data_IF_243798294829
#
_entry.id   IF_243798294829
#
_cell.length_a   1.000
_cell.length_b   1.000
_cell.length_c   1.000
_cell.angle_alpha   90.00
_cell.angle_beta   90.00
_cell.angle_gamma   90.00
#
_symmetry.space_group_name_H-M   'P 1'
#
loop_
_entity.id
_entity.type
_entity.pdbx_description
1 polymer ?
#
# COMPACT_ATOMS: atom_id res chain seq x y z
N UNK A 1 -37.09 12.44 6.47
CA UNK A 1 -37.16 13.56 5.70
C UNK A 1 -35.80 13.73 4.91
N UNK A 2 -35.04 13.18 3.95
CA UNK A 2 -33.44 12.73 3.83
C UNK A 2 -32.91 14.25 3.36
N UNK A 3 -31.52 14.27 4.08
CA UNK A 3 -30.67 15.13 3.95
C UNK A 3 -29.92 15.25 2.48
N UNK A 4 -30.35 13.99 1.71
CA UNK A 4 -29.75 14.42 0.07
C UNK A 4 -30.76 14.90 -0.81
N UNK A 5 -31.67 15.98 -0.41
CA UNK A 5 -32.32 16.93 -1.53
C UNK A 5 -31.68 18.22 -1.49
N UNK A 6 -30.61 18.75 -0.34
CA UNK A 6 -30.19 19.83 -0.19
C UNK A 6 -28.73 19.87 -1.59
N UNK A 7 -28.57 18.75 -2.12
CA UNK A 7 -27.67 18.79 -3.12
C UNK A 7 -28.06 18.88 -4.62
N UNK A 8 -29.72 19.06 -4.57
CA UNK A 8 -29.84 18.84 -6.04
C UNK A 8 -30.64 20.25 -6.64
N UNK A 9 -30.14 21.74 -6.05
CA UNK A 9 -29.96 22.51 -7.26
C UNK A 9 -28.76 23.41 -6.79
N UNK A 10 -28.06 23.29 -8.29
CA UNK A 10 -27.56 24.52 -9.48
C UNK A 10 -26.94 24.10 -10.11
N UNK A 11 -27.52 23.36 -11.34
CA UNK A 11 -26.64 23.43 -12.29
C UNK A 11 -27.93 23.34 -13.98
N UNK A 12 -27.99 23.97 -14.77
CA UNK A 12 -28.92 23.97 -16.20
C UNK A 12 -28.32 22.90 -16.69
N UNK A 13 -29.33 21.82 -17.21
CA UNK A 13 -28.79 20.57 -18.00
C UNK A 13 -27.70 20.45 -19.02
N UNK A 14 -26.81 19.98 -18.30
CA UNK A 14 -25.13 19.78 -19.17
C UNK A 14 -26.01 18.43 -19.63
N UNK A 15 -25.97 18.24 -20.58
CA UNK A 15 -25.95 17.30 -21.32
C UNK A 15 -25.58 15.88 -20.94
N UNK A 16 -26.15 14.77 -20.53
CA UNK A 16 -25.50 13.51 -19.85
C UNK A 16 -24.95 12.88 -20.59
N UNK A 17 -23.51 12.00 -20.26
CA UNK A 17 -22.99 10.90 -21.15
C UNK A 17 -23.86 9.75 -20.92
N UNK A 18 -24.02 9.98 -22.56
CA UNK A 18 -24.95 8.32 -22.77
C UNK A 18 -23.93 7.68 -22.68
N UNK A 19 -23.47 6.12 -22.06
CA UNK A 19 -22.40 5.61 -22.28
C UNK A 19 -23.16 4.27 -22.93
N UNK A 20 -24.10 4.00 -23.10
CA UNK A 20 -24.22 3.01 -23.98
C UNK A 20 -24.54 3.47 -25.49
N UNK A 21 -24.12 4.59 -26.09
CA UNK A 21 -24.09 5.12 -27.25
C UNK A 21 -22.81 4.97 -27.28
N UNK A 22 -22.02 5.19 -26.44
CA UNK A 22 -20.45 5.68 -26.54
C UNK A 22 -19.30 3.71 -27.07
N UNK A 23 -19.98 2.96 -25.88
CA UNK A 23 -20.10 1.70 -26.38
C UNK A 23 -20.60 0.88 -27.81
N UNK A 24 -21.40 1.86 -28.39
CA UNK A 24 -21.79 1.22 -30.04
C UNK A 24 -20.78 2.21 -30.39
N UNK A 25 -20.60 3.34 -30.27
CA UNK A 25 -19.66 3.98 -31.27
C UNK A 25 -18.28 2.83 -31.03
N UNK A 26 -17.63 2.43 -30.19
CA UNK A 26 -16.20 2.22 -29.82
C UNK A 26 -16.35 0.34 -30.37
N UNK A 27 -17.70 -0.04 -30.61
CA UNK A 27 -17.62 -1.39 -30.99
C UNK A 27 -17.61 -1.74 -32.82
N UNK A 28 -18.28 -0.56 -33.51
CA UNK A 28 -18.73 -0.40 -34.47
C UNK A 28 -17.67 0.66 -35.16
N UNK A 29 -16.78 0.95 -34.63
CA UNK A 29 -15.35 1.95 -35.56
C UNK A 29 -14.71 0.91 -35.84
N UNK A 30 -14.57 1.00 -37.17
CA UNK A 30 -13.61 0.00 -38.18
C UNK A 30 -11.85 1.07 -38.20
N UNK A 31 -10.96 0.31 -37.85
CA UNK A 31 -9.90 0.85 -38.24
C UNK A 31 -9.23 1.44 -40.08
N UNK A 32 -8.99 2.66 -40.03
CA UNK A 32 -8.48 2.91 -41.14
C UNK A 32 -7.42 2.34 -41.68
N UNK A 33 -7.84 1.70 -42.98
CA UNK A 33 -7.24 0.44 -43.88
C UNK A 33 -6.76 -0.58 -43.56
N UNK A 34 -7.40 -0.82 -42.62
CA UNK A 34 -7.48 -2.56 -41.76
C UNK A 34 -9.42 -3.10 -41.80
N UNK A 35 -9.51 -4.35 -41.86
CA UNK A 35 -10.57 -5.17 -41.78
C UNK A 35 -10.62 -5.47 -39.96
N UNK A 36 -9.92 -4.85 -39.27
CA UNK A 36 -10.01 -4.94 -37.73
C UNK A 36 -10.51 -3.71 -37.29
N UNK A 37 -11.25 -4.26 -36.16
CA UNK A 37 -12.56 -3.39 -35.44
C UNK A 37 -11.72 -2.76 -34.12
N UNK A 38 -11.98 -1.66 -33.88
CA UNK A 38 -10.70 -0.77 -32.73
C UNK A 38 -11.78 -1.98 -31.37
N UNK A 39 -12.82 -2.29 -31.07
CA UNK A 39 -12.80 -3.13 -30.09
C UNK A 39 -11.82 -4.00 -30.17
N UNK A 40 -11.05 -4.80 -30.67
CA UNK A 40 -10.34 -5.93 -30.58
C UNK A 40 -9.10 -5.23 -30.50
N UNK A 41 -8.24 -4.23 -30.04
CA UNK A 41 -7.42 -3.58 -29.94
C UNK A 41 -7.56 -2.35 -28.60
N UNK A 42 -8.81 -2.60 -27.87
CA UNK A 42 -8.88 -1.94 -27.21
C UNK A 42 -8.23 -2.78 -25.73
N UNK A 43 -7.30 -2.42 -25.03
CA UNK A 43 -7.10 -2.62 -24.04
C UNK A 43 -7.91 -1.97 -22.27
N UNK A 44 -8.37 -0.82 -22.40
CA UNK A 44 -8.86 -0.01 -21.34
C UNK A 44 -9.75 1.32 -22.06
N UNK A 45 -10.93 1.47 -21.31
CA UNK A 45 -11.52 2.28 -21.28
C UNK A 45 -12.08 3.09 -20.15
N UNK A 46 -11.99 3.72 -19.94
CA UNK A 46 -12.27 4.66 -18.94
C UNK A 46 -12.98 5.84 -19.34
N UNK A 47 -14.41 6.12 -18.56
CA UNK A 47 -15.56 7.47 -18.75
C UNK A 47 -14.96 7.90 -17.31
N UNK A 48 -14.46 9.48 -17.57
CA UNK A 48 -14.86 10.32 -16.03
C UNK A 48 -15.56 11.93 -16.52
N UNK A 49 -16.85 12.15 -16.06
CA UNK A 49 -17.48 13.10 -16.47
C UNK A 49 -17.64 12.91 -18.04
N UNK A 50 -17.04 13.99 -18.82
CA UNK A 50 -16.71 14.21 -20.27
C UNK A 50 -15.74 13.76 -20.66
N UNK A 51 -14.57 13.41 -19.58
CA UNK A 51 -13.33 12.75 -20.50
C UNK A 51 -13.51 11.40 -20.67
N UNK A 52 -13.51 11.06 -21.74
CA UNK A 52 -13.18 9.81 -22.06
C UNK A 52 -11.75 9.04 -22.12
N UNK A 53 -11.00 8.26 -21.22
CA UNK A 53 -9.86 7.61 -21.72
C UNK A 53 -9.67 6.47 -22.17
N UNK A 54 -9.47 6.03 -23.49
CA UNK A 54 -9.05 5.10 -23.95
C UNK A 54 -7.16 4.82 -24.15
N UNK A 55 -7.17 3.20 -24.04
CA UNK A 55 -6.06 2.73 -24.56
C UNK A 55 -6.39 1.87 -25.76
N UNK A 56 -5.19 1.75 -25.97
CA UNK A 56 -4.88 0.44 -27.27
C UNK A 56 -4.03 0.48 -27.76
N UNK A 57 -4.00 -1.04 -28.63
CA UNK A 57 -2.73 -1.83 -28.95
C UNK A 57 -2.62 -1.40 -30.33
N UNK A 58 -1.46 -1.37 -30.55
CA UNK A 58 -0.74 -0.63 -32.02
C UNK A 58 0.00 -1.63 -32.84
N UNK A 59 -0.13 -1.27 -34.20
CA UNK A 59 1.27 -2.01 -34.83
C UNK A 59 2.20 -1.00 -35.35
N UNK A 60 3.90 -1.39 -35.37
CA UNK A 60 4.05 0.02 -36.34
C UNK A 60 4.51 0.13 -37.61
N UNK A 61 3.23 -0.59 -38.15
CA UNK A 61 2.89 0.29 -39.58
C UNK A 61 1.66 1.16 -39.50
N UNK A 62 1.30 1.22 -38.22
CA UNK A 62 -0.46 1.81 -38.23
C UNK A 62 0.09 3.85 -37.93
N UNK A 63 1.53 3.99 -37.78
CA UNK A 63 1.72 4.86 -36.87
C UNK A 63 1.18 6.29 -37.84
N UNK A 64 1.09 6.25 -39.13
CA UNK A 64 0.51 7.05 -40.06
C UNK A 64 -1.16 8.13 -40.03
N UNK A 65 -1.72 6.79 -39.01
CA UNK A 65 -3.07 6.99 -39.13
C UNK A 65 -3.84 7.08 -37.52
N UNK A 66 -2.56 7.11 -36.41
CA UNK A 66 -3.14 7.29 -35.54
C UNK A 66 -4.02 8.95 -34.77
N UNK A 67 -3.25 9.69 -36.03
CA UNK A 67 -4.12 11.26 -35.73
C UNK A 67 -5.51 10.70 -36.22
N UNK A 68 -5.77 10.47 -37.40
CA UNK A 68 -7.17 10.12 -37.85
C UNK A 68 -7.94 9.47 -37.16
N UNK A 69 -7.26 8.20 -36.42
CA UNK A 69 -8.23 7.88 -35.74
C UNK A 69 -8.45 8.19 -34.02
N UNK A 70 -7.65 9.13 -33.79
CA UNK A 70 -7.90 9.98 -32.13
C UNK A 70 -8.97 11.33 -33.28
N UNK A 71 -9.34 11.60 -33.87
CA UNK A 71 -9.34 12.85 -34.87
C UNK A 71 -11.16 12.47 -35.14
N UNK A 72 -10.96 11.00 -35.67
CA UNK A 72 -12.64 10.45 -36.10
C UNK A 72 -13.58 10.25 -34.63
N UNK A 73 -12.32 9.63 -34.03
CA UNK A 73 -13.23 9.13 -32.86
C UNK A 73 -13.67 10.20 -32.04
N UNK A 74 -12.92 11.17 -31.67
CA UNK A 74 -13.32 12.67 -31.26
C UNK A 74 -15.05 13.04 -31.83
N UNK A 75 -15.24 13.08 -33.18
CA UNK A 75 -16.27 13.60 -33.37
C UNK A 75 -17.39 12.59 -33.50
N UNK A 76 -17.31 11.93 -32.88
CA UNK A 76 -18.07 10.46 -33.54
C UNK A 76 -18.57 10.15 -31.48
N UNK A 77 -17.61 10.67 -30.67
CA UNK A 77 -18.11 10.61 -29.23
C UNK A 77 -18.26 11.95 -28.36
N UNK A 78 -18.36 13.14 -29.46
CA UNK A 78 -18.73 14.33 -29.31
C UNK A 78 -20.19 14.75 -29.36
N UNK A 79 -21.21 13.46 -29.93
CA UNK A 79 -22.33 13.55 -30.43
C UNK A 79 -22.75 12.51 -28.63
N UNK A 80 -22.26 12.06 -27.88
CA UNK A 80 -22.18 11.27 -27.31
C UNK A 80 -21.98 11.96 -25.55
N UNK A 81 -21.55 12.81 -25.61
CA UNK A 81 -21.79 14.15 -24.48
C UNK A 81 -19.80 14.15 -24.07
N UNK A 82 -18.80 13.70 -24.57
CA UNK A 82 -17.66 13.47 -23.94
C UNK A 82 -17.03 14.80 -25.23
N UNK A 83 -16.28 15.56 -24.38
CA UNK A 83 -15.60 16.87 -24.62
C UNK A 83 -14.22 16.67 -24.70
N UNK A 84 -13.55 15.48 -24.51
CA UNK A 84 -12.05 15.26 -24.54
C UNK A 84 -11.60 13.58 -24.44
N UNK A 85 -11.14 13.28 -25.50
CA UNK A 85 -10.74 11.92 -26.12
C UNK A 85 -9.21 12.45 -25.35
N UNK A 86 -8.88 11.41 -24.48
CA UNK A 86 -7.45 10.78 -24.21
C UNK A 86 -6.82 9.36 -24.62
N UNK A 87 -6.07 9.74 -25.96
CA UNK A 87 -6.04 8.09 -26.59
C UNK A 87 -4.50 7.46 -26.12
N UNK A 88 -4.01 6.67 -25.20
CA UNK A 88 -2.88 5.85 -25.17
C UNK A 88 -3.01 5.00 -25.58
N UNK A 89 -1.26 5.07 -26.69
CA UNK A 89 -0.94 4.04 -27.63
C UNK A 89 0.31 3.29 -26.64
N UNK A 90 -0.22 1.76 -27.22
CA UNK A 90 0.90 0.77 -26.74
C UNK A 90 1.33 -0.28 -28.07
N UNK A 91 2.04 0.33 -27.95
CA UNK A 91 3.25 -0.17 -29.69
C UNK A 91 3.26 -1.99 -28.80
N UNK A 92 2.46 -2.81 -30.02
CA UNK A 92 2.87 -4.59 -30.11
C UNK A 92 3.99 -4.91 -30.74
N UNK A 93 5.24 -5.55 -30.66
CA UNK A 93 6.42 -6.37 -31.44
C UNK A 93 5.64 -7.22 -32.51
N UNK A 94 6.03 -7.88 -33.25
CA UNK A 94 5.65 -8.25 -34.28
C UNK A 94 5.78 -9.95 -33.29
N UNK A 95 4.67 -10.88 -33.07
CA UNK A 95 4.75 -12.00 -32.68
C UNK A 95 4.88 -13.31 -34.20
N UNK A 96 6.03 -13.27 -34.42
CA UNK A 96 6.21 -14.29 -35.41
C UNK A 96 5.40 -15.41 -34.76
N UNK A 97 4.31 -16.40 -36.03
CA UNK A 97 3.61 -17.46 -35.47
C UNK A 97 4.93 -18.64 -36.49
N UNK A 98 4.71 -19.77 -35.13
CA UNK A 98 5.09 -20.57 -35.47
C UNK A 98 5.07 -21.70 -36.61
N UNK A 99 6.11 -22.12 -36.96
CA UNK A 99 6.13 -23.42 -38.28
C UNK A 99 6.85 -24.47 -37.80
N UNK A 100 6.86 -25.56 -37.95
CA UNK A 100 7.68 -26.84 -36.89
C UNK A 100 8.81 -27.43 -37.75
N UNK A 101 9.42 -27.19 -38.01
CA UNK A 101 10.69 -28.83 -38.47
C UNK A 101 11.19 -28.18 -39.97
N UNK A 102 12.59 -27.99 -39.48
CA UNK A 102 13.55 -28.88 -40.06
C UNK A 102 15.04 -28.35 -39.33
N UNK A 103 15.96 -29.54 -39.08
CA UNK A 103 17.04 -30.28 -38.57
C UNK A 103 18.06 -29.50 -39.70
N UNK A 104 19.05 -28.10 -39.62
CA UNK A 104 20.70 -28.47 -40.13
C UNK A 104 21.20 -27.74 -38.82
N UNK A 105 22.16 -28.61 -38.49
CA UNK A 105 23.15 -28.49 -37.70
C UNK A 105 24.19 -27.45 -38.97
N UNK A 106 24.68 -26.18 -38.40
CA UNK A 106 26.25 -26.10 -38.80
C UNK A 106 26.89 -25.20 -37.49
N UNK A 107 28.47 -25.15 -37.57
CA UNK A 107 28.74 -25.09 -36.61
C UNK A 107 29.26 -23.55 -36.37
N UNK A 108 29.64 -22.76 -35.30
CA UNK A 108 30.05 -21.65 -35.50
C UNK A 108 31.27 -20.81 -35.96
N UNK A 109 31.23 -20.62 -37.19
CA UNK A 109 32.50 -19.71 -37.52
C UNK A 109 32.99 -18.43 -36.57
N UNK A 110 33.60 -18.08 -35.79
CA UNK A 110 34.25 -17.09 -35.06
C UNK A 110 34.38 -16.06 -36.06
N UNK A 111 33.88 -15.02 -36.20
CA UNK A 111 34.04 -13.58 -36.91
C UNK A 111 33.54 -12.53 -36.05
N UNK A 112 35.19 -12.08 -35.66
CA UNK A 112 35.30 -10.78 -34.93
C UNK A 112 34.43 -9.34 -35.37
N UNK A 113 34.01 -8.91 -35.09
CA UNK A 113 33.42 -7.46 -36.05
C UNK A 113 32.48 -6.82 -35.38
N UNK A 114 33.10 -6.29 -33.81
CA UNK A 114 32.48 -5.07 -33.03
C UNK A 114 32.23 -3.83 -33.59
N UNK A 115 31.02 -3.68 -34.31
CA UNK A 115 29.92 -2.32 -34.56
C UNK A 115 28.81 -2.36 -33.84
N UNK A 116 29.14 -2.48 -32.42
CA UNK A 116 27.79 -2.33 -31.69
C UNK A 116 28.05 -0.65 -31.25
N UNK A 117 27.18 0.15 -31.17
CA UNK A 117 27.12 1.61 -30.77
C UNK A 117 27.41 1.50 -29.09
N UNK A 118 27.89 2.23 -28.32
CA UNK A 118 28.43 2.25 -27.09
C UNK A 118 27.39 2.43 -26.23
N UNK A 119 27.19 0.97 -25.46
CA UNK A 119 26.47 0.99 -24.39
C UNK A 119 26.39 1.82 -23.59
N UNK A 120 25.51 3.16 -23.21
CA UNK A 120 25.73 4.02 -21.91
C UNK A 120 24.86 3.23 -21.03
N UNK A 121 24.90 3.41 -19.86
CA UNK A 121 24.92 3.18 -18.67
C UNK A 121 23.13 3.72 -18.76
N UNK A 122 22.20 3.38 -18.39
CA UNK A 122 21.05 4.04 -18.10
C UNK A 122 20.54 4.25 -16.51
N UNK A 123 21.81 4.63 -16.14
CA UNK A 123 22.08 5.74 -14.74
C UNK A 123 20.95 6.99 -14.86
N UNK A 124 20.20 7.06 -14.32
CA UNK A 124 19.57 8.65 -14.35
C UNK A 124 20.23 9.50 -14.43
N UNK A 125 20.96 10.39 -14.66
CA UNK A 125 21.41 11.41 -14.53
C UNK A 125 20.33 12.23 -13.74
N UNK A 126 20.23 12.54 -12.75
CA UNK A 126 18.89 13.84 -12.50
C UNK A 126 19.05 15.27 -13.48
N UNK A 127 18.41 14.87 -14.30
CA UNK A 127 18.22 15.77 -15.07
C UNK A 127 16.90 16.81 -14.41
N UNK A 128 17.07 17.91 -14.35
CA UNK A 128 15.81 18.87 -13.55
C UNK A 128 14.75 18.64 -14.95
N UNK A 129 13.68 17.88 -14.75
CA UNK A 129 12.46 17.96 -15.81
C UNK A 129 11.94 19.80 -15.90
N UNK A 130 12.21 20.28 -16.70
CA UNK A 130 11.64 21.98 -16.96
C UNK A 130 10.33 21.58 -16.65
N UNK A 131 9.50 20.82 -16.42
CA UNK A 131 8.03 20.31 -16.67
C UNK A 131 7.60 20.52 -15.06
N UNK A 132 8.57 19.89 -13.99
CA UNK A 132 7.92 19.74 -12.94
C UNK A 132 8.55 20.63 -12.13
N UNK A 133 7.15 21.86 -11.31
CA UNK A 133 7.64 22.88 -10.51
C UNK A 133 8.30 22.65 -9.77
N UNK A 134 8.95 23.52 -9.43
CA UNK A 134 9.88 23.25 -7.89
C UNK A 134 9.10 23.12 -6.51
N UNK A 135 9.17 21.96 -6.15
CA UNK A 135 8.36 22.18 -4.77
C UNK A 135 8.66 22.97 -3.72
N UNK A 136 7.55 24.47 -4.01
CA UNK A 136 7.29 25.61 -3.37
C UNK A 136 7.23 25.81 -1.96
N UNK A 137 6.46 24.34 -1.24
CA UNK A 137 6.55 24.27 0.41
C UNK A 137 6.94 22.82 0.44
N UNK A 138 8.29 23.28 1.49
CA UNK A 138 9.02 22.06 2.03
C UNK A 138 7.60 21.11 3.14
N UNK A 139 8.18 19.72 3.00
CA UNK A 139 6.99 18.75 3.51
C UNK A 139 6.86 19.27 4.58
N UNK A 140 6.32 19.39 5.99
CA UNK A 140 5.51 19.62 7.04
C UNK A 140 6.45 18.18 7.66
N UNK A 141 7.35 19.11 8.92
CA UNK A 141 8.48 18.10 9.54
C UNK A 141 7.59 17.54 10.85
N UNK A 142 8.01 16.31 11.21
CA UNK A 142 7.23 15.68 12.63
C UNK A 142 6.64 17.06 13.54
N UNK A 143 7.37 18.01 14.15
CA UNK A 143 7.00 18.81 15.06
C UNK A 143 5.88 19.50 14.81
N UNK A 144 5.83 19.93 13.24
CA UNK A 144 4.68 20.77 13.00
C UNK A 144 3.49 20.08 12.94
N UNK A 145 3.29 18.50 13.45
CA UNK A 145 2.23 18.08 12.62
C UNK A 145 1.29 18.35 13.96
N UNK A 146 0.29 18.77 14.45
CA UNK A 146 -0.87 18.82 15.76
C UNK A 146 -0.78 17.09 16.08
N UNK A 147 -0.61 17.06 17.73
CA UNK A 147 -0.69 15.79 18.31
C UNK A 147 -2.53 15.82 18.69
N UNK A 148 -2.70 14.31 18.83
CA UNK A 148 -4.10 14.19 18.75
C UNK A 148 -4.00 14.04 20.19
N UNK A 149 -5.44 14.48 20.54
CA UNK A 149 -5.78 14.98 21.80
C UNK A 149 -5.98 13.78 23.05
N UNK A 150 -6.11 12.55 22.17
CA UNK A 150 -6.41 11.27 22.75
C UNK A 150 -5.52 10.25 22.77
N UNK A 151 -4.09 10.45 21.98
CA UNK A 151 -2.81 9.78 21.58
C UNK A 151 -1.92 10.05 22.13
N UNK A 152 -1.43 9.23 23.30
CA UNK A 152 0.15 9.92 23.47
C UNK A 152 0.78 9.29 22.84
N UNK A 153 1.41 8.00 22.18
CA UNK A 153 2.25 8.15 21.12
C UNK A 153 1.80 7.30 20.07
N UNK A 154 2.37 6.97 19.06
CA UNK A 154 1.86 6.65 17.54
C UNK A 154 3.07 5.50 17.21
N UNK A 155 3.05 4.23 16.95
CA UNK A 155 4.29 3.96 16.81
C UNK A 155 3.39 3.18 15.26
N UNK A 156 4.34 3.39 14.14
CA UNK A 156 3.84 2.77 12.83
C UNK A 156 5.03 1.25 12.73
N UNK A 157 3.88 0.99 12.47
CA UNK A 157 5.08 -0.47 11.65
C UNK A 157 4.57 -0.69 10.42
N UNK A 158 6.13 -0.84 10.05
CA UNK A 158 6.66 -0.72 8.27
C UNK A 158 6.80 -1.89 7.70
N UNK A 159 6.73 -2.08 6.34
CA UNK A 159 7.56 -3.66 5.80
C UNK A 159 7.73 -3.02 4.59
N UNK A 160 8.98 -3.42 3.88
CA UNK A 160 9.40 -2.83 2.52
C UNK A 160 8.24 -3.34 1.40
N UNK A 161 8.20 -5.08 2.39
CA UNK A 161 6.99 -5.75 0.70
C UNK A 161 6.17 -6.32 1.69
N UNK A 162 4.99 -6.41 0.82
CA UNK A 162 4.23 -7.52 1.07
C UNK A 162 4.55 -8.64 1.40
N UNK A 163 3.48 -9.52 2.50
CA UNK A 163 3.66 -11.01 2.78
C UNK A 163 5.03 -11.43 3.70
N UNK A 164 5.71 -10.79 4.91
CA UNK A 164 6.60 -10.59 5.72
C UNK A 164 6.11 -10.92 7.15
N UNK A 165 4.61 -11.14 7.41
CA UNK A 165 3.79 -10.95 8.15
C UNK A 165 3.92 -9.63 9.45
N UNK A 166 3.59 -8.50 8.62
CA UNK A 166 3.69 -7.10 9.34
C UNK A 166 2.32 -7.03 9.94
N UNK A 167 1.40 -7.27 9.47
CA UNK A 167 -0.65 -7.33 10.44
C UNK A 167 -0.02 -8.15 11.28
N UNK A 168 0.14 -9.86 11.45
CA UNK A 168 0.48 -10.37 12.65
C UNK A 168 1.36 -9.72 13.39
N UNK A 169 2.15 -8.97 12.86
CA UNK A 169 3.53 -8.24 14.01
C UNK A 169 2.72 -7.38 14.61
N UNK A 170 2.27 -6.59 14.23
CA UNK A 170 0.97 -5.24 14.52
C UNK A 170 0.11 -5.88 15.27
N UNK A 171 -0.54 -6.90 15.46
CA UNK A 171 -1.52 -7.22 16.72
C UNK A 171 -0.78 -7.77 17.42
N UNK A 172 0.06 -9.03 17.64
CA UNK A 172 0.45 -9.44 18.69
C UNK A 172 1.81 -8.19 19.48
N UNK A 173 1.81 -7.49 18.76
CA UNK A 173 2.72 -5.96 19.59
C UNK A 173 2.09 -5.65 20.25
N UNK A 174 0.64 -5.17 19.85
CA UNK A 174 -0.51 -4.53 20.15
C UNK A 174 -0.95 -5.03 21.20
N UNK A 175 -1.09 -6.51 21.42
CA UNK A 175 -1.65 -6.66 22.33
C UNK A 175 -0.54 -7.40 23.74
N UNK A 176 0.68 -7.56 23.37
CA UNK A 176 1.87 -7.79 23.96
C UNK A 176 1.94 -6.06 24.82
N UNK A 177 1.85 -5.38 24.36
CA UNK A 177 2.21 -3.98 25.16
C UNK A 177 1.11 -3.21 25.77
N UNK A 178 -0.34 -3.76 25.17
CA UNK A 178 -1.36 -3.90 26.56
C UNK A 178 -1.15 -4.78 27.58
N UNK A 179 -0.43 -6.10 27.42
CA UNK A 179 -0.31 -6.67 28.72
C UNK A 179 0.84 -6.04 29.33
N UNK A 180 1.44 -5.65 28.92
CA UNK A 180 2.54 -4.36 29.64
C UNK A 180 1.92 -3.09 30.46
N UNK A 181 0.70 -3.26 30.25
CA UNK A 181 -0.28 -2.42 31.06
C UNK A 181 -0.97 -0.79 30.46
N UNK A 182 -0.22 -0.49 29.27
CA UNK A 182 -1.01 0.54 27.78
C UNK A 182 -2.11 0.75 27.55
N UNK A 183 -2.80 1.42 27.62
CA UNK A 183 -3.78 1.62 27.24
C UNK A 183 -3.36 1.46 25.57
N UNK A 184 -3.83 0.62 24.57
CA UNK A 184 -3.93 0.49 23.28
C UNK A 184 -4.59 0.19 22.52
N UNK A 185 -4.44 1.14 20.89
CA UNK A 185 -5.43 1.17 20.49
C UNK A 185 -4.50 0.85 18.53
N UNK A 186 -5.34 0.10 17.67
CA UNK A 186 -4.55 -0.51 16.28
C UNK A 186 -5.45 0.25 15.44
N UNK A 187 -4.78 1.02 14.16
CA UNK A 187 -5.52 1.26 13.10
C UNK A 187 -4.85 0.47 11.90
N UNK A 188 -5.41 -0.03 11.22
CA UNK A 188 -4.91 -1.11 9.86
C UNK A 188 -5.09 0.62 8.58
N UNK A 189 -4.30 0.39 8.32
CA UNK A 189 -3.74 1.35 6.92
C UNK A 189 -3.39 0.47 5.93
N UNK A 190 -3.24 -0.52 5.74
CA UNK A 190 -3.41 -1.36 4.59
C UNK A 190 -5.03 -1.49 4.01
N UNK A 191 -4.69 -0.87 2.72
CA UNK A 191 -6.08 -0.81 2.21
C UNK A 191 -6.32 -1.71 0.85
N UNK A 192 -5.31 -1.65 0.76
CA UNK A 192 -4.94 -2.94 -0.31
C UNK A 192 -5.48 -4.59 0.12
N UNK A 193 -4.79 -4.75 1.47
CA UNK A 193 -5.24 -5.98 1.98
C UNK A 193 -5.47 -6.03 3.33
N UNK A 194 -6.81 -5.51 3.96
CA UNK A 194 -6.80 -5.19 5.36
C UNK A 194 -6.71 -6.57 5.82
N UNK A 195 -5.72 -7.18 6.56
CA UNK A 195 -5.67 -8.83 7.66
C UNK A 195 -6.25 -8.35 8.79
N UNK A 196 -5.76 -7.12 9.80
CA UNK A 196 -6.19 -6.93 11.07
C UNK A 196 -7.95 -7.42 11.60
N UNK A 197 -9.00 -7.53 10.55
CA UNK A 197 -10.08 -7.62 11.14
C UNK A 197 -10.49 -9.08 10.97
N UNK A 198 -10.08 -9.88 10.32
CA UNK A 198 -9.44 -11.14 10.39
C UNK A 198 -8.83 -11.71 11.67
N UNK A 199 -8.03 -11.48 11.76
CA UNK A 199 -6.51 -11.69 12.54
C UNK A 199 -7.25 -11.45 14.53
N UNK A 200 -8.10 -10.76 14.30
CA UNK A 200 -9.04 -9.78 15.43
C UNK A 200 -10.13 -10.57 16.13
N UNK A 201 -10.25 -11.11 15.13
CA UNK A 201 -12.46 -12.32 14.58
C UNK A 201 -13.40 -11.45 15.08
N UNK A 202 -12.82 -9.84 14.09
CA UNK A 202 -13.75 -9.32 14.40
C UNK A 202 -14.41 -9.03 12.52
N UNK A 203 -13.66 -9.61 11.71
CA UNK A 203 -14.00 -9.53 10.38
C UNK A 203 -15.26 -9.61 9.79
N UNK A 204 -16.09 -9.02 9.17
CA UNK A 204 -17.60 -8.21 9.25
C UNK A 204 -18.55 -7.55 10.19
N UNK A 205 -17.48 -7.50 10.93
CA UNK A 205 -18.51 -6.24 11.43
C UNK A 205 -18.13 -4.96 11.39
N UNK A 206 -19.24 -3.98 11.44
CA UNK A 206 -18.96 -2.86 10.54
C UNK A 206 -19.00 -1.05 12.26
N UNK A 207 -18.16 -0.59 12.57
CA UNK A 207 -18.25 0.59 13.26
C UNK A 207 -19.52 1.18 13.27
N UNK A 208 -20.00 1.49 14.32
CA UNK A 208 -21.10 2.81 14.53
C UNK A 208 -20.51 3.77 13.98
N UNK A 209 -21.38 4.71 13.94
CA UNK A 209 -21.38 6.19 13.64
C UNK A 209 -21.88 6.63 14.77
N UNK A 210 -21.19 7.97 15.56
CA UNK A 210 -21.68 8.90 16.33
C UNK A 210 -21.18 10.29 16.05
N UNK A 211 -22.10 10.67 15.62
CA UNK A 211 -22.33 12.54 15.24
C UNK A 211 -20.69 12.28 13.98
N UNK A 212 -20.86 11.61 13.39
CA UNK A 212 -20.20 12.05 12.27
C UNK A 212 -18.48 10.98 12.65
N UNK A 213 -18.63 10.62 13.46
CA UNK A 213 -17.27 9.87 14.05
C UNK A 213 -17.31 8.68 14.18
N UNK A 214 -16.24 7.74 13.96
CA UNK A 214 -16.48 6.13 13.90
C UNK A 214 -16.89 5.89 15.86
N UNK A 215 -17.30 4.85 16.11
CA UNK A 215 -17.07 4.50 17.02
C UNK A 215 -16.10 3.08 16.91
N UNK A 216 -14.59 2.88 17.65
CA UNK A 216 -14.06 1.98 17.52
C UNK A 216 -14.30 0.56 17.74
N UNK A 217 -14.05 -0.37 17.28
CA UNK A 217 -14.57 -1.49 17.62
C UNK A 217 -13.65 -2.70 18.93
N UNK A 218 -14.30 -3.21 19.73
CA UNK A 218 -13.63 -3.93 20.86
C UNK A 218 -13.06 -4.89 20.25
N UNK A 219 -11.90 -4.87 20.41
CA UNK A 219 -10.69 -6.63 20.54
C UNK A 219 -9.70 -6.78 21.74
N UNK A 220 -10.69 -7.68 22.51
CA UNK A 220 -9.66 -7.93 23.64
C UNK A 220 -9.26 -6.82 24.51
N UNK A 221 -10.22 -5.49 24.21
CA UNK A 221 -10.19 -4.58 24.83
C UNK A 221 -9.44 -3.38 24.34
N UNK A 222 -8.40 -3.56 23.36
CA UNK A 222 -7.84 -2.57 22.62
C UNK A 222 -9.15 -2.29 21.68
N UNK A 223 -9.23 -1.05 21.37
CA UNK A 223 -9.73 0.56 20.18
C UNK A 223 -9.27 -0.09 19.23
N UNK A 224 -9.85 -0.63 18.20
CA UNK A 224 -9.76 -0.79 16.79
C UNK A 224 -10.47 -0.22 15.48
N UNK A 225 -9.66 -0.13 14.76
CA UNK A 225 -10.33 0.77 13.52
C UNK A 225 -9.72 -0.08 12.18
N UNK A 226 -10.89 -0.33 11.18
CA UNK A 226 -9.76 -0.55 9.96
C UNK A 226 -10.68 -0.54 8.94
N UNK A 227 -10.13 -0.30 7.94
CA UNK A 227 -10.49 0.04 6.48
C UNK A 227 -11.10 -1.03 5.92
N UNK A 228 -10.81 -2.56 6.35
CA UNK A 228 -11.48 -3.57 6.25
C UNK A 228 -12.89 -3.88 6.67
N UNK A 229 -13.00 -3.16 7.57
CA UNK A 229 -14.58 -2.99 8.24
C UNK A 229 -15.50 -1.97 7.79
N UNK A 230 -15.14 -1.32 7.40
CA UNK A 230 -15.98 -0.47 6.08
C UNK A 230 -15.97 -0.77 4.51
N UNK A 231 -15.42 -1.85 4.19
CA UNK A 231 -15.72 -2.46 3.15
C UNK A 231 -16.64 -3.32 2.78
N UNK A 232 -17.27 -3.66 4.13
CA UNK A 232 -18.44 -4.88 4.16
C UNK A 232 -17.84 -6.41 3.41
N UNK A 233 -18.78 -7.18 3.65
CA UNK A 233 -18.50 -8.66 3.26
C UNK A 233 -18.52 -8.84 1.29
N UNK A 234 -18.78 -7.95 0.96
CA UNK A 234 -19.27 -8.15 -0.40
C UNK A 234 -17.89 -7.89 -1.28
N UNK A 235 -17.13 -7.63 -0.75
CA UNK A 235 -15.80 -7.29 -1.54
C UNK A 235 -15.70 -6.40 -2.69
N UNK A 236 -16.75 -5.65 -2.83
CA UNK A 236 -16.72 -4.79 -3.94
C UNK A 236 -15.22 -4.17 -4.25
N UNK A 237 -14.81 -4.19 -5.10
CA UNK A 237 -13.68 -3.36 -5.67
C UNK A 237 -13.88 -1.52 -5.52
N UNK A 238 -13.61 -0.84 -4.19
CA UNK A 238 -13.77 0.36 -4.26
C UNK A 238 -12.18 0.69 -4.52
N UNK A 239 -12.36 1.41 -5.71
CA UNK A 239 -11.02 2.30 -6.46
C UNK A 239 -10.44 3.11 -5.54
N UNK A 240 -9.92 2.76 -4.54
CA UNK A 240 -8.76 3.24 -3.70
C UNK A 240 -7.59 4.11 -4.23
N UNK A 241 -7.80 5.11 -5.14
CA UNK A 241 -6.74 5.84 -5.85
C UNK A 241 -6.19 6.71 -4.65
N UNK A 242 -4.70 6.50 -4.41
CA UNK A 242 -3.78 7.85 -3.87
C UNK A 242 -4.87 8.87 -2.84
N UNK A 243 -5.07 10.21 -3.40
CA UNK A 243 -5.67 11.00 -2.60
C UNK A 243 -6.93 10.38 -1.99
N UNK A 244 -7.56 9.58 -2.30
CA UNK A 244 -9.20 9.13 -1.47
C UNK A 244 -8.48 7.79 -0.58
N UNK A 245 -7.95 7.57 -0.95
CA UNK A 245 -7.14 6.18 0.06
C UNK A 245 -6.39 7.23 1.45
N UNK A 246 -5.56 7.99 1.31
CA UNK A 246 -5.17 8.89 2.08
C UNK A 246 -6.35 9.54 2.99
N UNK A 247 -6.97 10.29 2.10
CA UNK A 247 -8.20 11.00 2.92
C UNK A 247 -9.08 10.04 3.85
N UNK A 248 -9.08 8.65 3.61
CA UNK A 248 -10.13 7.66 4.13
C UNK A 248 -9.18 7.72 5.42
N UNK A 249 -7.71 7.24 5.02
CA UNK A 249 -7.26 7.06 6.03
C UNK A 249 -6.81 7.94 7.59
N UNK A 250 -6.84 9.18 7.17
CA UNK A 250 -6.18 10.63 7.73
C UNK A 250 -8.17 10.80 8.48
N UNK A 251 -9.26 10.58 8.34
CA UNK A 251 -10.77 10.12 8.71
C UNK A 251 -10.73 9.36 9.53
N UNK A 252 -10.34 8.18 9.52
CA UNK A 252 -10.19 7.16 10.31
C UNK A 252 -8.91 7.34 11.70
N UNK A 253 -8.16 8.18 11.52
CA UNK A 253 -7.44 8.58 12.41
C UNK A 253 -8.06 9.81 13.02
N UNK A 254 -8.93 10.70 12.24
CA UNK A 254 -8.70 11.89 13.45
C UNK A 254 -10.54 11.62 13.72
N UNK A 255 -11.21 11.26 12.76
CA UNK A 255 -12.60 10.86 13.15
C UNK A 255 -13.21 9.25 14.02
N UNK A 256 -12.35 8.79 14.48
CA UNK A 256 -12.72 8.02 15.32
C UNK A 256 -12.49 8.07 16.73
N UNK A 257 -13.73 7.81 17.38
CA UNK A 257 -14.00 8.15 18.73
C UNK A 257 -13.03 7.62 19.75
N UNK A 258 -11.73 7.53 19.78
CA UNK A 258 -10.24 7.08 20.07
C UNK A 258 -10.40 7.39 21.83
N UNK A 259 -10.33 5.75 22.43
CA UNK A 259 -9.99 6.11 24.02
C UNK A 259 -8.68 7.10 24.27
N UNK A 260 -8.54 7.18 25.57
CA UNK A 260 -7.46 7.81 26.05
C UNK A 260 -6.41 6.26 25.82
N UNK A 261 -5.53 6.51 24.83
CA UNK A 261 -4.21 5.80 24.70
C UNK A 261 -2.97 5.91 24.74
N UNK A 262 -2.67 5.25 25.53
CA UNK A 262 -0.83 5.63 25.26
C UNK A 262 -0.15 5.37 24.84
N UNK A 263 -0.70 4.24 23.59
CA UNK A 263 -0.07 4.03 22.15
C UNK A 263 -1.56 3.89 21.64
N UNK A 264 -0.79 4.34 19.88
CA UNK A 264 -1.40 3.62 19.05
C UNK A 264 -0.81 3.15 18.17
N UNK A 265 -1.01 2.09 17.52
CA UNK A 265 -0.01 0.99 16.63
C UNK A 265 -0.68 1.47 15.13
N UNK A 266 0.26 1.84 14.28
CA UNK A 266 -0.82 2.16 12.95
C UNK A 266 -0.09 0.90 12.04
N UNK A 267 -0.72 0.05 11.43
CA UNK A 267 -0.17 -1.24 10.18
C UNK A 267 -0.23 -0.55 9.19
N UNK A 268 0.93 -0.52 8.50
CA UNK A 268 1.35 0.27 7.54
C UNK A 268 1.00 -0.20 5.91
N UNK A 269 0.58 0.10 5.07
CA UNK A 269 0.41 -0.30 3.97
C UNK A 269 1.86 -0.72 3.33
N UNK A 270 1.89 -2.21 2.39
CA UNK A 270 3.57 -2.38 2.21
C UNK A 270 4.30 -1.26 1.29
N UNK A 271 5.47 -1.38 1.08
CA UNK A 271 6.29 -0.64 0.14
C UNK A 271 7.07 0.35 0.86
N UNK A 272 7.43 1.77 0.18
CA UNK A 272 8.00 2.85 0.02
C UNK A 272 6.67 4.01 -0.51
N UNK A 273 5.65 3.70 -0.87
CA UNK A 273 4.81 4.26 -1.77
C UNK A 273 4.13 5.54 -0.77
N UNK A 274 3.56 6.72 -1.75
CA UNK A 274 2.92 7.85 -1.67
C UNK A 274 2.25 7.94 -0.28
N UNK A 275 1.02 6.87 0.11
CA UNK A 275 0.30 6.87 1.30
C UNK A 275 1.17 6.44 2.56
N UNK A 276 2.31 5.74 2.82
CA UNK A 276 2.96 5.55 3.66
C UNK A 276 3.70 7.11 4.15
N UNK A 277 4.70 7.70 2.99
CA UNK A 277 5.02 8.90 3.11
C UNK A 277 4.20 9.69 3.72
N UNK A 278 2.80 9.96 3.21
CA UNK A 278 1.76 10.56 3.19
C UNK A 278 1.26 10.78 5.06
N UNK A 279 1.24 9.24 5.61
CA UNK A 279 0.59 9.32 7.25
C UNK A 279 2.20 9.29 7.92
N UNK A 280 3.15 9.40 7.39
CA UNK A 280 4.46 9.62 7.84
C UNK A 280 4.34 10.95 8.17
N UNK A 281 4.32 11.86 7.32
CA UNK A 281 4.00 13.32 7.50
C UNK A 281 3.46 14.04 7.94
N UNK A 282 1.99 13.30 8.47
CA UNK A 282 0.61 14.44 8.62
C UNK A 282 -0.02 13.82 9.92
N UNK A 283 0.88 12.08 9.96
CA UNK A 283 0.38 11.83 11.75
C UNK A 283 1.84 12.32 12.41
N UNK A 284 1.19 12.67 13.87
CA UNK A 284 2.30 13.08 14.72
C UNK A 284 2.68 11.53 15.37
N UNK A 285 3.86 11.33 14.91
CA UNK A 285 4.25 9.69 14.69
C UNK A 285 5.50 9.90 15.72
N UNK A 286 5.38 9.19 16.48
CA UNK A 286 6.88 8.78 18.09
C UNK A 286 7.58 8.05 17.56
N UNK A 287 7.49 6.71 16.66
CA UNK A 287 8.70 6.62 16.15
C UNK A 287 8.12 5.13 15.76
N UNK A 288 9.07 4.19 14.59
CA UNK A 288 8.53 3.09 13.53
C UNK A 288 9.78 1.87 13.83
N UNK A 289 8.70 0.70 13.62
CA UNK A 289 9.43 -0.46 13.44
C UNK A 289 9.23 -0.60 12.70
N UNK A 290 10.33 -1.95 12.29
CA UNK A 290 10.00 -2.33 10.58
C UNK A 290 10.08 -3.77 10.78
N UNK A 291 9.54 -4.31 10.09
CA UNK A 291 9.14 -5.69 10.03
C UNK A 291 10.12 -6.12 8.95
N UNK A 292 10.90 -6.91 9.04
CA UNK A 292 11.73 -7.94 7.98
C UNK A 292 11.76 -9.53 7.71
N UNK A 293 12.34 -10.23 6.47
CA UNK A 293 12.76 -11.42 6.78
C UNK A 293 14.38 -11.71 6.34
N UNK A 294 14.96 -13.01 6.57
CA UNK A 294 16.50 -12.70 6.56
C UNK A 294 16.77 -12.86 5.04
N UNK A 295 15.74 -12.96 4.19
CA UNK A 295 15.68 -12.84 2.66
C UNK A 295 16.42 -11.47 2.05
N UNK A 296 17.46 -11.96 1.45
CA UNK A 296 18.07 -10.44 0.88
C UNK A 296 17.57 -9.36 0.23
N UNK A 297 16.05 -9.93 -0.60
CA UNK A 297 15.35 -9.04 -0.90
C UNK A 297 14.42 -8.00 -0.09
N UNK A 298 14.05 -8.37 1.09
CA UNK A 298 13.55 -8.41 1.92
C UNK A 298 14.16 -7.10 2.74
N UNK A 299 15.58 -7.23 2.85
CA UNK A 299 16.33 -6.75 3.54
C UNK A 299 16.61 -5.05 2.81
N UNK A 300 16.29 -5.41 1.55
CA UNK A 300 16.51 -4.42 0.68
C UNK A 300 15.41 -3.66 0.86
N UNK A 301 14.26 -4.20 1.00
CA UNK A 301 13.23 -2.97 1.14
C UNK A 301 12.86 -2.40 2.30
N UNK A 302 13.11 -3.36 3.12
CA UNK A 302 13.61 -2.48 4.79
C UNK A 302 14.77 -1.35 4.94
N UNK A 303 15.41 -1.44 4.51
CA UNK A 303 16.65 0.13 3.89
C UNK A 303 15.92 0.60 3.48
N UNK A 304 15.06 0.53 2.64
CA UNK A 304 14.14 1.94 1.54
C UNK A 304 13.11 2.54 3.03
N UNK A 305 12.95 1.31 3.72
CA UNK A 305 11.82 1.68 4.76
C UNK A 305 12.57 2.57 5.44
N UNK A 306 13.66 2.58 5.99
CA UNK A 306 14.21 3.42 7.43
C UNK A 306 14.73 4.46 6.67
N UNK A 307 14.80 4.42 5.65
CA UNK A 307 15.63 5.59 4.74
C UNK A 307 14.41 6.77 4.40
N UNK A 308 13.19 6.07 4.05
CA UNK A 308 11.95 6.76 4.31
C UNK A 308 11.96 7.56 5.81
N UNK A 309 11.63 7.03 7.16
CA UNK A 309 11.25 7.72 7.86
C UNK A 309 12.87 8.41 8.43
N UNK A 310 13.68 8.76 8.04
CA UNK A 310 15.21 9.12 8.14
C UNK A 310 14.91 10.44 7.52
N UNK A 311 13.91 10.37 6.11
CA UNK A 311 13.49 11.85 5.36
C UNK A 311 13.20 12.11 6.23
N UNK A 312 11.85 12.26 6.96
CA UNK A 312 10.76 12.36 7.50
C UNK A 312 11.14 12.57 9.25
N UNK A 313 12.35 12.51 9.51
CA UNK A 313 12.76 12.78 10.72
C UNK A 313 12.08 11.53 11.80
N UNK A 314 11.42 10.53 11.37
CA UNK A 314 10.72 9.59 12.43
C UNK A 314 11.83 8.44 12.97
N UNK A 315 12.26 8.44 14.53
CA UNK A 315 12.89 7.77 14.56
C UNK A 315 12.64 6.34 14.56
N UNK A 316 13.59 5.05 14.42
CA UNK A 316 13.53 3.81 13.64
C UNK A 316 13.71 3.44 15.42
N UNK A 317 12.61 2.72 16.23
CA UNK A 317 12.78 2.24 17.28
C UNK A 317 13.86 0.45 16.90
N UNK A 318 13.00 0.39 15.99
CA UNK A 318 14.18 -0.93 15.55
C UNK A 318 13.50 -2.08 14.79
N UNK A 319 14.48 -2.89 14.68
CA UNK A 319 13.83 -3.91 13.48
C UNK A 319 13.41 -5.30 14.13
N UNK A 320 12.12 -6.01 13.76
CA UNK A 320 12.06 -7.13 13.75
C UNK A 320 12.44 -8.14 12.84
N UNK A 321 12.98 -9.50 12.88
CA UNK A 321 13.12 -10.31 11.54
C UNK A 321 12.26 -11.04 12.11
N UNK A 322 11.00 -11.82 10.92
CA UNK A 322 10.25 -12.41 11.08
C UNK A 322 10.35 -13.63 10.05
N UNK A 323 10.13 -14.93 10.49
CA UNK A 323 9.97 -16.38 9.64
C UNK A 323 11.87 -16.37 9.92
N UNK A 324 12.36 -16.12 11.12
CA UNK A 324 13.83 -16.26 10.91
C UNK A 324 14.50 -17.72 11.34
N UNK A 325 13.59 -18.55 12.01
CA UNK A 325 13.86 -20.21 12.23
C UNK A 325 12.63 -20.55 11.76
N UNK A 326 12.44 -22.37 11.02
CA UNK A 326 11.30 -22.75 11.34
C UNK A 326 12.09 -24.21 12.48
N UNK A 327 10.64 -24.43 13.03
CA UNK A 327 11.23 -25.47 13.89
C UNK A 327 9.98 -26.45 13.12
N UNK A 328 10.65 -27.47 13.02
CA UNK A 328 10.38 -28.87 12.45
C UNK A 328 9.21 -29.47 13.47
N UNK A 329 7.80 -29.60 13.28
CA UNK A 329 6.66 -29.71 14.22
C UNK A 329 7.13 -31.57 14.32
N UNK A 330 7.58 -32.30 13.31
CA UNK A 330 8.05 -34.01 13.73
C UNK A 330 9.16 -33.98 14.41
N UNK A 331 9.79 -33.25 14.57
CA UNK A 331 11.34 -34.19 15.36
C UNK A 331 12.26 -32.67 16.16
N UNK A 332 11.24 -31.42 15.83
CA UNK A 332 12.31 -29.94 16.99
C UNK A 332 13.33 -29.75 16.31
N UNK A 333 13.94 -30.09 15.45
CA UNK A 333 14.70 -29.50 14.49
C UNK A 333 14.87 -28.08 13.86
N UNK A 334 15.45 -26.83 14.41
CA UNK A 334 15.45 -25.42 14.41
C UNK A 334 16.20 -25.05 12.89
N UNK A 335 15.88 -24.75 11.90
CA UNK A 335 16.81 -24.50 11.14
C UNK A 335 16.11 -23.28 9.99
N UNK A 336 17.61 -22.68 9.72
CA UNK A 336 17.29 -21.15 9.05
C UNK A 336 17.08 -20.81 7.81
N UNK A 337 15.60 -21.61 7.14
CA UNK A 337 15.28 -21.75 5.69
C UNK A 337 15.42 -20.18 5.04
N UNK A 338 15.53 -19.45 5.45
CA UNK A 338 15.46 -18.28 4.65
C UNK A 338 16.86 -17.54 5.03
N UNK A 339 17.54 -17.65 5.53
CA UNK A 339 19.29 -17.33 5.78
C UNK A 339 18.89 -17.12 6.98
N UNK A 340 20.94 -16.29 7.33
CA UNK A 340 20.87 -15.87 9.26
C UNK A 340 21.32 -14.50 9.10
N UNK A 341 20.75 -13.39 10.14
CA UNK A 341 21.61 -12.44 10.33
C UNK A 341 20.96 -11.08 9.48
N UNK A 342 20.05 -11.37 8.81
CA UNK A 342 19.88 -9.65 7.86
C UNK A 342 19.58 -8.77 9.05
N UNK A 343 18.59 -9.28 9.79
CA UNK A 343 18.17 -8.24 11.46
C UNK A 343 19.43 -7.51 11.71
N UNK A 344 20.62 -8.52 12.13
CA UNK A 344 21.69 -7.75 12.97
C UNK A 344 22.12 -6.75 11.71
N UNK A 345 22.79 -7.01 10.32
CA UNK A 345 23.35 -6.89 9.17
C UNK A 345 22.29 -4.79 9.00
N UNK A 346 21.43 -5.13 9.36
CA UNK A 346 20.16 -3.44 9.49
C UNK A 346 20.54 -3.41 10.98
N UNK A 347 20.96 -3.57 11.84
CA UNK A 347 21.05 -3.17 13.40
C UNK A 347 22.33 -2.68 13.62
N UNK A 348 23.85 -2.95 12.54
CA UNK A 348 24.79 -2.82 12.77
C UNK A 348 24.74 -1.14 11.71
N UNK A 349 24.03 -1.84 10.31
CA UNK A 349 24.43 -0.31 9.65
C UNK A 349 23.50 1.06 10.40
N UNK A 350 22.83 0.71 10.67
CA UNK A 350 21.50 1.76 11.04
C UNK A 350 21.92 2.09 12.41
N UNK A 351 22.47 1.67 13.42
CA UNK A 351 22.41 1.70 14.77
C UNK A 351 21.33 1.55 15.42
N UNK A 352 20.22 1.07 15.03
CA UNK A 352 18.82 0.80 15.77
C UNK A 352 18.83 -0.96 16.51
N UNK A 353 18.20 -1.03 17.04
CA UNK A 353 18.04 -2.04 17.71
C UNK A 353 17.23 -3.52 17.14
N UNK A 354 18.33 -4.88 16.73
CA UNK A 354 17.38 -5.59 16.56
C UNK A 354 16.23 -6.05 17.97
N UNK A 355 14.97 -5.71 17.72
CA UNK A 355 14.05 -5.91 18.33
C UNK A 355 13.89 -7.20 19.09
N UNK A 356 13.83 -8.63 18.08
CA UNK A 356 13.57 -9.81 18.22
C UNK A 356 13.34 -10.42 16.80
N UNK A 357 13.50 -12.11 17.39
CA UNK A 357 13.64 -12.97 15.94
C UNK A 357 11.99 -13.73 16.09
N UNK A 358 11.76 -13.66 15.09
CA UNK A 358 10.01 -14.67 15.10
C UNK A 358 10.34 -16.07 14.42
N UNK A 359 9.75 -17.14 14.52
CA UNK A 359 9.93 -18.06 14.09
C UNK A 359 8.99 -18.14 12.85
N UNK A 360 9.21 -18.95 11.92
CA UNK A 360 7.66 -19.56 11.09
C UNK A 360 7.09 -20.63 11.60
N UNK A 361 6.25 -20.15 12.36
CA UNK A 361 5.14 -21.42 12.83
C UNK A 361 3.60 -21.91 11.97
N UNK A 362 3.14 -22.77 12.11
CA UNK A 362 1.94 -22.90 11.72
C UNK A 362 1.29 -22.54 12.43
N UNK A 363 0.99 -22.28 13.76
CA UNK A 363 0.28 -22.15 14.81
C UNK A 363 -0.56 -20.96 14.54
N UNK A 364 1.31 -19.99 14.66
CA UNK A 364 1.37 -18.61 14.45
C UNK A 364 0.39 -18.40 13.26
N UNK A 365 -0.13 -19.26 11.99
CA UNK A 365 -1.23 -18.37 11.15
C UNK A 365 -2.32 -18.95 11.66
N UNK A 366 -2.61 -20.81 12.23
CA UNK A 366 -3.63 -20.49 12.76
C UNK A 366 -4.73 -20.17 13.80
N UNK A 367 -3.70 -19.32 14.62
CA UNK A 367 -3.92 -18.70 15.87
C UNK A 367 -4.64 -17.52 14.79
N UNK A 368 -3.63 -16.61 14.19
CA UNK A 368 -4.22 -15.44 13.50
C UNK A 368 -5.83 -15.57 12.89
N UNK A 369 -5.79 -16.77 11.97
CA UNK A 369 -6.69 -17.39 11.25
C UNK A 369 -8.18 -17.45 11.64
N UNK A 370 -8.24 -17.95 13.12
CA UNK A 370 -8.70 -18.03 14.12
C UNK A 370 -9.26 -16.73 14.24
N UNK A 371 -8.65 -16.05 14.46
CA UNK A 371 -8.79 -14.29 15.10
C UNK A 371 -8.54 -14.42 16.55
N UNK A 372 -7.41 -15.55 16.99
CA UNK A 372 -7.03 -15.59 18.23
C UNK A 372 -5.18 -15.86 18.23
N UNK A 373 -5.08 -14.25 18.38
CA UNK A 373 -3.40 -14.41 17.87
C UNK A 373 -2.53 -14.27 18.89
N UNK A 374 -1.02 -15.02 19.06
CA UNK A 374 -0.47 -15.73 19.63
C UNK A 374 -0.48 -15.10 21.19
N UNK A 375 0.18 -13.78 21.63
CA UNK A 375 -0.54 -13.29 22.70
C UNK A 375 -1.70 -13.89 23.66
N UNK A 376 -2.34 -13.80 23.10
CA UNK A 376 -4.26 -14.13 23.29
C UNK A 376 -3.65 -15.64 23.93
N UNK A 377 -3.56 -16.54 23.01
CA UNK A 377 -3.34 -18.06 23.62
C UNK A 377 -2.49 -18.76 24.36
N UNK A 378 -1.67 -17.53 24.52
CA UNK A 378 -0.34 -17.82 25.08
C UNK A 378 0.60 -18.91 24.44
N UNK A 379 0.99 -18.63 23.20
CA UNK A 379 1.61 -20.05 22.57
C UNK A 379 3.28 -20.01 22.37
N UNK A 380 3.82 -20.67 22.05
CA UNK A 380 5.56 -20.44 22.09
C UNK A 380 6.09 -19.15 21.96
N UNK A 381 5.61 -18.42 20.93
CA UNK A 381 5.59 -17.36 19.80
C UNK A 381 4.93 -16.15 21.26
N UNK A 382 4.18 -15.73 21.97
CA UNK A 382 3.91 -15.21 22.94
C UNK A 382 5.09 -14.76 23.85
N UNK A 383 5.88 -15.27 23.83
CA UNK A 383 7.39 -14.93 24.86
C UNK A 383 8.41 -14.30 24.30
N UNK A 384 8.18 -14.04 22.70
CA UNK A 384 9.31 -13.33 22.03
C UNK A 384 8.40 -12.07 21.49
N UNK A 385 7.10 -12.28 21.47
CA UNK A 385 6.18 -11.01 21.21
C UNK A 385 6.44 -9.71 22.44
N UNK A 386 6.09 -10.58 23.74
CA UNK A 386 6.75 -10.10 25.40
C UNK A 386 8.11 -9.06 24.92
N UNK A 387 8.83 -9.74 24.90
CA UNK A 387 10.40 -9.47 24.67
C UNK A 387 10.19 -8.16 23.74
N UNK A 388 10.05 -8.16 22.56
CA UNK A 388 9.52 -7.36 21.48
C UNK A 388 9.42 -6.33 22.33
N UNK A 389 8.09 -6.18 22.78
CA UNK A 389 7.30 -4.99 23.31
C UNK A 389 7.89 -4.63 24.40
N UNK A 390 8.80 -5.04 25.28
CA UNK A 390 9.37 -4.60 26.50
C UNK A 390 10.33 -3.46 25.79
N UNK A 391 11.44 -4.06 24.92
CA UNK A 391 12.36 -3.53 24.43
C UNK A 391 11.71 -2.45 23.51
N UNK A 392 10.51 -2.55 22.83
CA UNK A 392 10.04 -1.19 22.25
C UNK A 392 9.94 -0.09 22.80
N UNK A 393 9.58 -0.57 24.48
CA UNK A 393 9.11 0.73 25.36
C UNK A 393 10.43 1.14 25.97
N UNK A 394 11.57 0.31 26.58
CA UNK A 394 12.70 0.70 26.61
C UNK A 394 13.27 1.90 25.40
N UNK A 395 12.90 1.92 24.30
CA UNK A 395 13.47 2.77 23.16
C UNK A 395 12.46 4.22 22.98
N UNK A 396 10.99 3.85 23.37
CA UNK A 396 10.13 4.93 23.43
C UNK A 396 10.48 5.76 24.64
N UNK A 397 11.46 5.01 25.46
CA UNK A 397 11.43 5.75 26.90
C UNK A 397 12.91 6.88 26.51
N UNK A 398 13.79 6.38 25.72
CA UNK A 398 14.67 7.61 25.19
C UNK A 398 14.56 8.40 24.54
N UNK A 399 13.06 8.46 23.74
CA UNK A 399 12.66 9.40 22.88
C UNK A 399 11.92 10.77 23.97
N UNK A 400 11.84 11.87 23.35
CA UNK A 400 11.41 13.05 24.01
C UNK A 400 9.67 12.46 24.12
N UNK A 401 9.27 12.77 25.85
CA UNK A 401 8.01 12.11 25.71
C UNK A 401 6.62 13.37 25.58
N UNK A 402 6.21 12.89 24.96
CA UNK A 402 4.91 13.61 24.46
C UNK A 402 3.87 13.80 25.68
N UNK A 403 3.31 14.76 26.13
CA UNK A 403 2.55 15.31 27.37
C UNK A 403 0.98 14.68 26.86
N UNK A 404 0.52 14.04 27.31
CA UNK A 404 -1.45 14.64 26.91
C UNK A 404 -1.33 15.78 27.36
N UNK A 405 -2.45 16.55 26.68
CA UNK A 405 -3.09 17.65 26.96
C UNK A 405 -4.46 17.26 27.38
N UNK A 406 -4.89 16.82 28.60
CA UNK A 406 -5.69 16.36 29.66
C UNK A 406 -7.01 17.27 29.61
N UNK A 407 -6.60 18.76 28.94
CA UNK A 407 -7.73 19.34 28.85
C UNK A 407 -8.43 19.53 27.37
N UNK A 408 -7.63 18.87 26.55
CA UNK A 408 -7.90 18.70 24.81
C UNK A 408 -9.03 17.76 24.87
N UNK A 409 -10.85 18.26 24.18
CA UNK A 409 -11.29 17.04 24.39
C UNK A 409 -11.51 16.53 22.54
N UNK A 410 -11.21 17.36 21.99
CA UNK A 410 -11.08 17.41 20.51
C UNK A 410 -9.84 17.92 19.51
#
# INVERSE_FOLDING_TARGET
MSWLSSLKSVFSPAQEVKEDEIQTVLQNYVLPNSENALKDRISQVNVQGRILQLTINTYPQEKDYLQQIHDELADALEKCGIQELNLHIIQQKHAAHGEAGHSCSSQPKAENNSKLPPVMDASPKAEEDPNNPPIQKAAPQQRDVAPHPRIQNVILVSSGKGGVGKSTTTVNLALALQKLGLKVGVLDADIYGPSIPTMLGNAGLTPQIENEHFVPLDAYGMAVISIGHLIGANNTPVAWRGPKATGALMQLFNQTLWPDLDVLVIDMPPGTGDIQLTLAQRIPVTGAVIVTTPQNVALMDAVKGIELFNKVNIPVLGVIENMSTHICSNCGYEEQIFGIGGGDQLSEQYHIPLLGRLPLDAKIREHADNGQPSVVVQDDAAESYMNIAETVLEQMKKLPQRQRDDKRIF
#
